data_IF_548740598093
#
_entry.id   IF_548740598093
#
_cell.length_a   1.000
_cell.length_b   1.000
_cell.length_c   1.000
_cell.angle_alpha   90.00
_cell.angle_beta   90.00
_cell.angle_gamma   90.00
#
_symmetry.space_group_name_H-M   'P 1'
#
loop_
_entity.id
_entity.type
_entity.pdbx_description
1 polymer ?
#
# COMPACT_ATOMS: atom_id res chain seq x y z
N UNK A 1 -3.53 23.96 8.59
CA UNK A 1 -3.10 23.99 9.87
C UNK A 1 -3.40 22.67 10.98
N UNK A 2 -2.16 21.60 10.95
CA UNK A 2 -2.25 20.47 11.82
C UNK A 2 -3.24 20.75 13.64
N UNK A 3 -3.91 20.21 13.66
CA UNK A 3 -4.54 20.03 15.32
C UNK A 3 -3.01 20.04 16.50
N UNK A 4 -2.97 20.79 17.62
CA UNK A 4 -1.91 20.87 17.80
C UNK A 4 -1.37 19.12 18.87
N UNK A 5 -2.56 18.71 18.73
CA UNK A 5 -2.73 17.73 19.62
C UNK A 5 -1.74 16.28 18.80
N UNK A 6 -1.31 16.14 17.22
CA UNK A 6 -0.96 15.38 17.07
C UNK A 6 0.75 16.10 16.62
N UNK A 7 0.85 17.09 16.75
CA UNK A 7 2.18 17.95 16.81
C UNK A 7 2.73 17.46 18.49
N UNK A 8 1.92 17.45 19.12
CA UNK A 8 2.26 17.47 20.45
C UNK A 8 2.75 15.66 20.69
N UNK A 9 2.31 14.96 19.73
CA UNK A 9 2.62 13.25 19.73
C UNK A 9 3.50 13.15 19.06
N UNK A 10 4.02 14.04 18.04
CA UNK A 10 4.75 13.69 17.23
C UNK A 10 6.21 13.87 17.81
N UNK A 11 6.32 14.88 18.84
CA UNK A 11 7.33 15.73 19.22
C UNK A 11 7.90 14.37 20.14
N UNK A 12 7.93 13.20 20.26
CA UNK A 12 8.21 12.31 20.91
C UNK A 12 9.43 11.77 20.12
N UNK A 13 9.13 11.70 18.67
CA UNK A 13 9.77 11.21 17.76
C UNK A 13 11.18 12.40 16.80
N UNK A 14 10.08 13.65 17.10
CA UNK A 14 11.19 14.34 16.16
C UNK A 14 12.30 15.18 17.02
N UNK A 15 13.27 15.50 16.33
CA UNK A 15 14.04 16.09 17.21
C UNK A 15 13.98 17.54 17.28
N UNK A 16 13.33 18.12 16.48
CA UNK A 16 12.74 19.57 16.32
C UNK A 16 12.09 19.89 17.54
N UNK A 17 12.70 21.56 18.02
CA UNK A 17 12.65 22.71 19.09
C UNK A 17 11.11 23.55 18.97
N UNK A 18 11.00 23.46 17.76
CA UNK A 18 9.67 24.51 17.44
C UNK A 18 8.33 23.74 16.80
N UNK A 19 6.98 24.02 17.22
CA UNK A 19 5.85 23.28 16.52
C UNK A 19 5.95 23.60 15.35
N UNK A 20 6.42 24.84 14.60
CA UNK A 20 6.24 24.95 13.18
C UNK A 20 7.03 23.99 12.54
N UNK A 21 8.52 23.65 13.09
CA UNK A 21 9.15 22.64 12.18
C UNK A 21 8.34 20.87 12.51
N UNK A 22 7.90 20.35 13.63
CA UNK A 22 7.38 19.46 13.61
C UNK A 22 5.65 19.47 12.85
N UNK A 23 5.06 20.38 12.33
CA UNK A 23 3.66 20.56 11.43
C UNK A 23 4.28 20.75 9.74
N UNK A 24 5.81 21.15 9.99
CA UNK A 24 6.48 21.08 8.53
C UNK A 24 6.82 19.67 8.25
N UNK A 25 7.64 19.12 9.01
CA UNK A 25 7.85 17.57 9.06
C UNK A 25 6.73 16.44 8.90
N UNK A 26 5.16 16.80 9.67
CA UNK A 26 4.32 16.17 9.39
C UNK A 26 3.33 16.11 8.09
N UNK A 27 3.70 17.92 7.70
CA UNK A 27 3.33 17.68 6.13
C UNK A 27 4.27 17.56 4.96
N UNK A 28 5.79 17.61 5.08
CA UNK A 28 6.75 17.11 4.15
C UNK A 28 6.17 15.66 3.41
N UNK A 29 5.84 14.58 4.08
CA UNK A 29 5.40 13.29 3.77
C UNK A 29 4.43 13.44 2.59
N UNK A 30 3.25 14.54 3.33
CA UNK A 30 2.39 15.01 2.38
C UNK A 30 2.35 15.91 1.16
N UNK A 31 3.51 16.52 1.27
CA UNK A 31 4.29 17.03 0.21
C UNK A 31 5.09 16.82 -0.97
N UNK A 32 5.52 15.22 -1.00
CA UNK A 32 6.39 14.41 -1.64
C UNK A 32 7.83 14.87 -1.80
N UNK A 33 7.93 15.08 -0.86
CA UNK A 33 9.80 15.18 -0.72
C UNK A 33 10.39 13.58 -0.66
N UNK A 34 9.59 13.38 0.75
CA UNK A 34 10.06 11.72 0.37
C UNK A 34 9.99 10.62 -0.78
N UNK A 35 10.38 9.63 -1.42
CA UNK A 35 10.52 8.78 -2.01
C UNK A 35 9.93 7.64 -1.70
N UNK A 36 8.72 7.56 -1.13
CA UNK A 36 8.30 5.99 -0.85
C UNK A 36 9.09 5.04 -1.68
N UNK A 37 9.43 3.77 -0.96
CA UNK A 37 9.92 2.77 -1.74
C UNK A 37 8.47 2.10 -1.64
N UNK A 38 8.51 0.46 -2.87
CA UNK A 38 7.74 -0.55 -2.18
C UNK A 38 7.82 -1.38 -1.13
N UNK A 39 9.32 -1.25 -0.27
CA UNK A 39 9.70 -1.91 0.98
C UNK A 39 8.65 -1.08 1.95
N UNK A 40 8.80 0.17 1.93
CA UNK A 40 8.19 1.15 2.77
C UNK A 40 6.94 1.37 2.85
N UNK A 41 6.14 1.07 1.62
CA UNK A 41 4.65 0.45 1.80
C UNK A 41 4.27 -0.72 2.29
N UNK A 42 5.12 -1.93 2.17
CA UNK A 42 4.60 -3.52 2.84
C UNK A 42 4.89 -3.60 4.11
N UNK A 43 6.12 -2.49 4.76
CA UNK A 43 6.12 -2.27 6.18
C UNK A 43 4.84 -1.44 6.92
N UNK A 44 4.37 -0.39 6.26
CA UNK A 44 3.50 -0.19 6.47
C UNK A 44 1.82 -1.01 6.15
N UNK A 45 1.81 -1.83 5.71
CA UNK A 45 0.70 -2.55 5.43
C UNK A 45 0.96 -3.79 6.47
N UNK A 46 1.88 -4.26 6.63
CA UNK A 46 2.22 -5.31 7.82
C UNK A 46 1.83 -5.05 9.03
N UNK A 47 2.32 -3.83 9.31
CA UNK A 47 1.50 -2.82 10.47
C UNK A 47 0.48 -2.70 10.77
N UNK A 48 -0.09 -2.22 9.69
CA UNK A 48 -1.24 -1.98 9.67
C UNK A 48 -2.64 -3.31 9.57
N UNK A 49 -2.04 -4.66 9.32
CA UNK A 49 -2.49 -5.84 9.65
C UNK A 49 -2.47 -6.31 10.93
N UNK A 50 -1.16 -5.85 11.46
CA UNK A 50 -1.00 -6.59 13.02
C UNK A 50 -1.59 -5.44 13.72
N UNK A 51 -2.34 -4.34 13.48
CA UNK A 51 -2.98 -3.53 14.49
C UNK A 51 -4.62 -3.89 13.98
N UNK A 52 -5.07 -4.45 12.89
CA UNK A 52 -6.41 -4.84 12.99
C UNK A 52 -6.06 -6.13 12.92
N UNK A 53 -5.29 -6.88 13.61
CA UNK A 53 -5.54 -8.49 14.25
C UNK A 53 -5.68 -9.49 12.96
N UNK A 54 -5.25 -8.96 11.46
CA UNK A 54 -5.44 -9.40 10.60
C UNK A 54 -4.59 -10.27 10.17
N UNK A 55 -4.62 -11.62 9.76
CA UNK A 55 -2.97 -11.92 9.02
C UNK A 55 -3.27 -12.80 7.79
N UNK A 56 -2.40 -12.68 7.24
CA UNK A 56 -2.40 -12.69 5.70
C UNK A 56 -0.82 -13.52 4.80
N UNK A 57 -0.90 -14.41 4.60
CA UNK A 57 0.67 -14.79 4.13
C UNK A 57 1.14 -14.13 2.49
N UNK A 58 1.93 -14.05 1.89
CA UNK A 58 2.49 -14.19 0.40
C UNK A 58 1.62 -14.76 -0.07
N UNK A 59 1.40 -15.93 -0.24
CA UNK A 59 0.64 -17.24 -0.84
C UNK A 59 -0.63 -16.71 -1.25
N UNK A 60 -1.20 -16.81 0.21
CA UNK A 60 -2.85 -16.43 0.12
C UNK A 60 -3.06 -15.11 -0.95
N UNK A 61 -2.20 -14.18 -0.83
CA UNK A 61 -1.94 -12.78 -1.71
C UNK A 61 -1.73 -12.82 -3.26
N UNK A 62 -0.80 -13.96 -3.48
CA UNK A 62 -0.77 -14.31 -5.12
C UNK A 62 -1.66 -15.07 -5.42
N UNK A 63 -1.82 -16.07 -4.53
CA UNK A 63 -3.30 -17.00 -5.15
C UNK A 63 -4.71 -16.33 -4.89
N UNK A 64 -5.05 -15.11 -4.19
CA UNK A 64 -6.26 -13.78 -4.68
C UNK A 64 -5.73 -13.21 -5.79
N UNK A 65 -4.69 -12.77 -5.94
CA UNK A 65 -4.54 -11.82 -6.80
C UNK A 65 -4.95 -12.71 -8.50
N UNK A 66 -3.79 -13.39 -8.49
CA UNK A 66 -4.11 -14.73 -9.52
C UNK A 66 -5.26 -14.83 -10.08
N UNK A 67 -6.47 -15.33 -8.95
CA UNK A 67 -7.89 -15.57 -9.20
C UNK A 67 -8.76 -14.88 -9.76
N UNK A 68 -8.18 -13.22 -9.18
CA UNK A 68 -8.77 -12.08 -9.87
C UNK A 68 -8.21 -11.29 -11.04
N UNK A 69 -7.34 -12.12 -11.60
CA UNK A 69 -6.47 -11.80 -12.94
C UNK A 69 -7.21 -12.22 -14.25
N UNK A 70 -8.17 -13.69 -13.53
CA UNK A 70 -8.68 -14.16 -14.73
C UNK A 70 -10.46 -14.07 -14.44
N UNK A 71 -10.69 -13.21 -13.53
CA UNK A 71 -12.36 -13.21 -13.02
C UNK A 71 -12.71 -11.85 -13.97
N UNK A 72 -13.49 -12.13 -14.46
CA UNK A 72 -14.43 -10.62 -15.57
C UNK A 72 -15.24 -9.83 -15.03
N UNK A 73 -15.84 -10.64 -13.97
CA UNK A 73 -16.42 -9.52 -12.86
C UNK A 73 -15.89 -8.70 -12.54
N UNK A 74 -14.44 -8.94 -11.83
CA UNK A 74 -13.57 -8.32 -10.72
C UNK A 74 -13.17 -7.15 -11.82
N UNK A 75 -12.93 -7.59 -13.11
CA UNK A 75 -12.30 -6.62 -13.90
C UNK A 75 -13.01 -5.57 -14.52
N UNK A 76 -14.41 -5.66 -14.88
CA UNK A 76 -14.80 -5.08 -15.28
C UNK A 76 -15.51 -3.91 -14.11
N UNK A 77 -15.67 -4.61 -13.04
CA UNK A 77 -16.26 -4.07 -11.30
C UNK A 77 -14.56 -2.44 -11.85
N UNK A 78 -13.63 -2.99 -11.88
CA UNK A 78 -12.19 -2.17 -11.50
C UNK A 78 -12.55 -1.02 -12.49
N UNK A 79 -12.63 -1.21 -13.90
CA UNK A 79 -12.97 0.05 -14.99
C UNK A 79 -13.97 0.60 -14.98
N UNK A 80 -15.04 0.11 -13.94
CA UNK A 80 -15.95 1.14 -13.52
C UNK A 80 -15.25 2.03 -12.64
N UNK A 81 -14.46 1.86 -11.52
CA UNK A 81 -13.88 2.85 -10.65
C UNK A 81 -12.58 3.76 -11.23
N UNK A 82 -12.33 3.60 -12.88
CA UNK A 82 -11.40 4.49 -13.07
C UNK A 82 -12.06 5.81 -13.42
N UNK A 83 -10.80 6.97 -13.31
CA UNK A 83 -11.11 7.84 -14.35
C UNK A 83 -11.79 7.71 -15.56
N UNK A 84 -12.57 8.41 -16.45
CA UNK A 84 -13.07 8.37 -17.71
C UNK A 84 -11.70 8.40 -18.75
N UNK A 85 -10.80 9.19 -18.50
CA UNK A 85 -9.20 9.58 -18.50
C UNK A 85 -8.51 8.17 -18.99
N UNK A 86 -8.43 7.21 -17.98
CA UNK A 86 -7.98 6.43 -17.77
C UNK A 86 -7.78 5.23 -18.95
N UNK A 87 -8.27 5.21 -19.70
CA UNK A 87 -8.94 4.26 -21.52
C UNK A 87 -7.42 3.04 -21.41
N UNK A 88 -6.51 3.81 -21.08
CA UNK A 88 -5.34 2.77 -21.51
C UNK A 88 -4.78 1.62 -20.25
N UNK A 89 -5.76 2.31 -18.88
CA UNK A 89 -5.61 1.48 -18.01
C UNK A 89 -5.87 -0.04 -17.99
N UNK A 90 -4.79 -0.96 -17.92
CA UNK A 90 -4.64 -2.86 -18.37
C UNK A 90 -4.99 -3.10 -16.56
N UNK A 91 -5.90 -3.43 -16.24
CA UNK A 91 -6.12 -4.19 -14.68
C UNK A 91 -4.97 -5.03 -14.78
N UNK A 92 -5.11 -6.04 -15.92
CA UNK A 92 -4.42 -7.44 -15.60
C UNK A 92 -2.94 -7.16 -15.39
N UNK A 93 -2.22 -5.98 -16.46
CA UNK A 93 -1.29 -5.65 -15.96
C UNK A 93 -0.68 -4.70 -14.51
N UNK A 94 -1.32 -4.42 -14.64
CA UNK A 94 -1.20 -3.24 -12.86
C UNK A 94 -1.58 -4.61 -12.00
N UNK A 95 -2.18 -5.99 -11.62
CA UNK A 95 -1.79 -7.01 -10.81
C UNK A 95 -0.60 -7.42 -11.13
N UNK A 96 0.09 -7.75 -11.95
CA UNK A 96 1.67 -7.99 -12.42
C UNK A 96 2.37 -6.85 -11.73
N UNK A 97 2.51 -5.92 -11.88
CA UNK A 97 2.86 -4.91 -10.88
C UNK A 97 3.15 -5.03 -9.73
N UNK A 98 1.80 -5.05 -9.17
CA UNK A 98 1.71 -5.42 -7.91
C UNK A 98 2.31 -6.55 -7.49
N UNK A 99 2.35 -7.65 -7.87
CA UNK A 99 2.69 -9.12 -7.60
C UNK A 99 4.27 -8.84 -7.26
N UNK A 100 5.13 -8.73 -8.11
CA UNK A 100 6.26 -8.07 -8.70
C UNK A 100 7.05 -6.95 -7.89
N UNK A 101 6.11 -6.09 -7.95
CA UNK A 101 6.96 -4.92 -6.55
C UNK A 101 6.32 -4.94 -5.74
N UNK A 102 5.23 -5.72 -4.55
CA UNK A 102 4.98 -5.39 -3.67
C UNK A 102 5.06 -6.66 -3.13
N UNK A 103 4.28 -7.43 -3.44
CA UNK A 103 3.51 -8.90 -3.11
C UNK A 103 4.87 -9.90 -2.69
N UNK A 104 5.67 -9.34 -3.87
CA UNK A 104 6.96 -10.08 -3.61
C UNK A 104 7.94 -10.06 -2.31
N UNK A 105 7.51 -8.72 -1.63
CA UNK A 105 8.47 -8.23 -0.53
C UNK A 105 8.08 -9.41 0.70
N UNK A 106 6.53 -9.32 0.61
CA UNK A 106 5.48 -9.95 2.20
C UNK A 106 6.12 -11.32 2.21
N UNK A 107 6.45 -11.55 3.91
CA UNK A 107 6.70 -12.79 4.42
C UNK A 107 6.58 -14.10 3.74
N UNK A 108 7.04 -15.39 4.06
CA UNK A 108 6.43 -16.32 3.24
C UNK A 108 6.73 -16.81 2.89
N UNK A 109 6.24 -18.74 2.38
CA UNK A 109 6.79 -18.99 1.17
C UNK A 109 5.47 -18.46 -0.02
N UNK A 110 6.14 -18.50 -1.53
CA UNK A 110 5.55 -18.09 -2.70
C UNK A 110 4.36 -19.22 -2.67
N UNK A 111 3.03 -19.06 -3.19
CA UNK A 111 2.34 -19.72 -4.06
C UNK A 111 2.58 -20.87 -4.94
N UNK A 112 2.03 -22.04 -5.14
CA UNK A 112 2.76 -22.91 -5.81
C UNK A 112 2.16 -23.30 -6.85
N UNK A 113 1.03 -22.07 -6.87
CA UNK A 113 -0.16 -22.32 -8.19
C UNK A 113 -1.15 -23.06 -7.79
N UNK A 114 -2.51 -23.25 -8.57
CA UNK A 114 -3.29 -24.29 -8.45
C UNK A 114 -3.03 -25.43 -8.96
N UNK A 115 -3.34 -26.94 -8.31
CA UNK A 115 -2.73 -28.14 -8.36
C UNK A 115 -3.82 -28.73 -9.87
N UNK A 116 -3.14 -28.56 -11.06
CA UNK A 116 -4.37 -28.57 -12.15
C UNK A 116 -4.58 -30.21 -11.83
#
# INVERSE_FOLDING_TARGET
MIPKDFITAWREHAPWILDAQVEQDLVLPLTGQQRVSPSDVVECFEAYLQQSGLRVSRAEFEANLAAKKTDRVFLSDMRSLLRQDARDFDTALAIDQVLENYVSLLPGAPWKGEKR
#
